data_IF_894910413510
#
_entry.id   IF_894910413510
#
_cell.length_a   1.000
_cell.length_b   1.000
_cell.length_c   1.000
_cell.angle_alpha   90.00
_cell.angle_beta   90.00
_cell.angle_gamma   90.00
#
_symmetry.space_group_name_H-M   'P 1'
#
loop_
_entity.id
_entity.type
_entity.pdbx_description
1 polymer ?
#
# COMPACT_ATOMS: atom_id res chain seq x y z
N UNK A 1 5.18 10.83 22.04
CA UNK A 1 5.00 12.33 22.27
C UNK A 1 5.40 12.09 24.28
N UNK A 2 4.60 11.95 24.92
CA UNK A 2 5.10 11.80 26.76
C UNK A 2 6.37 11.31 27.08
N UNK A 3 7.66 10.48 26.24
CA UNK A 3 8.54 10.23 26.31
C UNK A 3 9.48 11.33 26.18
N UNK A 4 9.17 11.69 24.83
CA UNK A 4 10.00 13.22 23.99
C UNK A 4 9.74 14.45 24.71
N UNK A 5 8.48 14.39 25.63
CA UNK A 5 8.02 15.48 26.39
C UNK A 5 8.87 15.69 27.22
N UNK A 6 8.67 14.43 28.26
CA UNK A 6 9.53 14.34 29.62
C UNK A 6 11.30 14.32 29.25
N UNK A 7 11.57 14.15 28.17
CA UNK A 7 13.11 14.10 27.94
C UNK A 7 14.04 15.77 27.61
N UNK A 8 13.36 16.37 26.96
CA UNK A 8 12.86 17.68 26.22
C UNK A 8 12.72 18.99 27.30
N UNK A 9 11.64 18.73 28.13
CA UNK A 9 11.41 19.32 29.12
C UNK A 9 12.04 19.19 30.41
N UNK A 10 11.94 18.01 30.82
CA UNK A 10 12.17 17.78 32.04
C UNK A 10 13.67 16.98 32.15
N UNK A 11 14.30 16.75 31.23
CA UNK A 11 15.43 15.69 30.75
C UNK A 11 15.37 14.68 32.03
N UNK A 12 14.22 14.47 32.07
CA UNK A 12 14.02 12.59 32.22
C UNK A 12 14.28 11.78 30.94
N UNK A 13 14.80 11.22 30.53
CA UNK A 13 14.86 9.54 30.41
C UNK A 13 14.27 8.47 30.44
N UNK A 14 12.75 8.60 30.41
CA UNK A 14 11.97 7.39 30.61
C UNK A 14 12.15 5.98 30.24
N UNK A 15 13.16 5.86 29.24
CA UNK A 15 13.40 4.36 28.62
C UNK A 15 14.05 3.87 29.54
N UNK A 16 14.92 4.24 30.77
CA UNK A 16 15.90 3.62 31.45
C UNK A 16 14.71 2.68 32.79
N UNK A 17 13.64 3.09 32.49
CA UNK A 17 12.62 2.69 33.73
C UNK A 17 12.06 1.58 33.20
N UNK A 18 11.83 0.05 33.28
CA UNK A 18 11.39 -0.92 32.67
C UNK A 18 9.97 -1.45 33.58
N UNK A 19 9.84 -1.11 34.39
CA UNK A 19 8.67 -1.08 34.87
C UNK A 19 7.31 0.11 34.70
N UNK A 20 8.10 1.33 34.27
CA UNK A 20 6.97 2.20 34.30
C UNK A 20 6.65 1.89 32.44
N UNK A 21 7.62 1.90 31.89
CA UNK A 21 7.17 1.07 30.28
C UNK A 21 6.20 -0.03 30.61
N UNK A 22 6.56 -0.48 31.06
CA UNK A 22 5.99 -2.10 31.32
C UNK A 22 4.45 -1.61 32.07
N UNK A 23 3.87 -1.20 33.02
CA UNK A 23 2.84 -0.36 33.11
C UNK A 23 2.16 0.50 32.35
N UNK A 24 2.71 1.50 31.39
CA UNK A 24 1.93 1.85 30.63
C UNK A 24 1.85 1.23 29.32
N UNK A 25 2.57 -0.01 28.65
CA UNK A 25 2.30 -0.63 27.81
C UNK A 25 0.91 -1.49 28.25
N UNK A 26 0.26 -1.95 29.45
CA UNK A 26 -0.32 -2.47 29.77
C UNK A 26 -1.52 -1.68 30.01
N UNK A 27 -1.42 -0.56 30.07
CA UNK A 27 -2.56 0.81 30.30
C UNK A 27 -2.96 1.14 29.06
N UNK A 28 -2.30 0.83 27.92
CA UNK A 28 -2.81 0.98 26.62
C UNK A 28 -3.33 -0.31 25.67
N UNK A 29 -3.71 -1.40 26.87
CA UNK A 29 -4.26 -2.02 26.16
C UNK A 29 -5.79 -2.10 25.65
N UNK A 30 -5.77 -2.55 24.66
CA UNK A 30 -6.67 -2.09 23.99
C UNK A 30 -6.83 -0.95 23.08
N UNK A 31 -6.19 0.16 23.39
CA UNK A 31 -6.44 1.60 22.80
C UNK A 31 -6.08 1.51 21.58
N UNK A 32 -7.03 1.91 20.70
CA UNK A 32 -7.29 1.99 19.47
C UNK A 32 -6.61 3.07 19.10
N UNK A 33 -5.80 3.25 18.10
CA UNK A 33 -5.33 5.10 18.10
C UNK A 33 -6.18 5.32 16.76
N UNK A 34 -6.64 6.84 16.57
CA UNK A 34 -7.70 7.18 15.72
C UNK A 34 -6.54 7.53 14.49
N UNK A 35 -7.82 6.69 13.81
CA UNK A 35 -6.85 7.00 12.32
C UNK A 35 -7.40 8.10 11.54
N UNK A 36 -6.73 8.73 10.45
CA UNK A 36 -7.18 9.67 9.25
C UNK A 36 -8.01 9.04 8.54
N UNK A 37 -9.16 9.39 7.99
CA UNK A 37 -9.94 9.15 7.22
C UNK A 37 -9.31 8.87 5.91
N UNK A 38 -9.85 7.88 4.67
CA UNK A 38 -9.44 7.27 3.07
C UNK A 38 -10.41 7.95 2.59
N UNK A 39 -10.21 8.19 1.20
CA UNK A 39 -11.15 8.41 0.08
C UNK A 39 -11.07 7.03 -0.63
N UNK A 40 -12.56 7.15 -1.25
CA UNK A 40 -13.00 5.59 -2.27
C UNK A 40 -12.95 6.14 -3.44
N UNK A 41 -12.82 5.08 -4.65
CA UNK A 41 -11.88 5.45 -5.95
C UNK A 41 -13.17 6.36 -6.59
N UNK A 42 -14.59 6.12 -6.41
CA UNK A 42 -15.56 7.08 -6.46
C UNK A 42 -15.29 8.77 -6.26
N UNK A 43 -14.90 9.06 -4.80
CA UNK A 43 -14.35 10.58 -4.74
C UNK A 43 -12.94 10.83 -5.12
N UNK A 44 -12.38 9.93 -5.80
CA UNK A 44 -10.95 10.60 -6.19
C UNK A 44 -11.09 10.49 -7.78
N UNK A 45 -12.18 9.88 -8.23
CA UNK A 45 -12.57 9.83 -9.64
C UNK A 45 -13.43 11.40 -10.31
N UNK A 46 -14.26 11.51 -8.93
CA UNK A 46 -15.32 12.59 -9.08
C UNK A 46 -14.33 13.75 -8.85
N UNK A 47 -13.44 13.78 -7.70
CA UNK A 47 -12.66 14.80 -7.65
C UNK A 47 -11.19 15.69 -8.72
N UNK A 48 -11.05 14.66 -9.45
CA UNK A 48 -10.21 14.77 -10.20
C UNK A 48 -10.61 15.27 -11.90
N UNK A 49 -12.08 14.71 -12.11
CA UNK A 49 -13.04 14.94 -12.92
C UNK A 49 -13.43 16.77 -12.63
N UNK A 50 -14.38 16.94 -11.86
CA UNK A 50 -15.06 17.93 -11.57
C UNK A 50 -14.65 19.02 -10.77
N UNK A 51 -13.30 18.78 -10.26
CA UNK A 51 -12.59 20.31 -9.51
C UNK A 51 -12.32 21.07 -10.21
N UNK A 52 -12.62 22.51 -10.09
CA UNK A 52 -12.30 23.64 -11.10
C UNK A 52 -10.54 23.66 -11.03
N UNK A 53 -10.04 24.33 -12.07
CA UNK A 53 -8.54 24.48 -12.01
C UNK A 53 -7.93 24.84 -11.01
N UNK A 54 -8.58 25.74 -10.26
CA UNK A 54 -8.21 26.48 -9.03
C UNK A 54 -7.38 25.12 -7.57
N UNK A 55 -7.96 23.93 -8.18
CA UNK A 55 -7.42 22.75 -6.97
C UNK A 55 -6.91 22.02 -8.00
N UNK A 56 -6.03 22.13 -9.24
CA UNK A 56 -5.36 21.86 -9.98
C UNK A 56 -3.59 21.25 -9.21
N UNK A 57 -3.07 22.34 -7.82
CA UNK A 57 -1.68 21.46 -7.28
C UNK A 57 -2.64 20.12 -6.24
N UNK A 58 -3.98 20.35 -6.01
CA UNK A 58 -4.32 19.47 -5.17
C UNK A 58 -4.82 18.28 -6.08
N UNK A 59 -5.21 18.42 -6.89
CA UNK A 59 -5.32 16.67 -8.21
C UNK A 59 -4.02 16.40 -8.14
N UNK A 60 -2.64 16.87 -8.45
CA UNK A 60 -1.35 16.51 -8.36
C UNK A 60 -0.69 16.25 -7.61
N UNK A 61 -1.12 16.72 -6.10
CA UNK A 61 -0.84 15.92 -4.53
C UNK A 61 -1.64 14.93 -4.75
N UNK A 62 -2.71 14.31 -5.07
CA UNK A 62 -4.10 13.94 -4.58
C UNK A 62 -3.59 12.25 -5.58
N UNK A 63 -2.57 12.53 -6.82
CA UNK A 63 -2.18 11.48 -7.86
C UNK A 63 -1.14 11.13 -7.52
N UNK A 64 -0.32 11.82 -7.01
CA UNK A 64 1.25 11.20 -6.51
C UNK A 64 1.14 10.86 -5.19
N UNK A 65 0.53 11.37 -4.24
CA UNK A 65 0.29 10.74 -3.35
C UNK A 65 -0.34 9.51 -2.81
N UNK A 66 -1.63 9.09 -3.72
CA UNK A 66 -1.81 8.06 -3.89
C UNK A 66 -0.94 6.60 -4.52
N UNK A 67 -0.17 7.17 -5.91
CA UNK A 67 0.23 6.74 -6.30
C UNK A 67 1.86 5.99 -5.86
N UNK A 68 1.89 6.92 -5.12
CA UNK A 68 3.58 7.12 -4.64
C UNK A 68 3.35 5.93 -2.56
N UNK A 69 2.01 6.00 -2.27
CA UNK A 69 1.81 6.31 -0.62
C UNK A 69 2.50 7.44 -0.22
N UNK A 70 3.01 8.43 -0.85
CA UNK A 70 3.05 9.32 -0.18
C UNK A 70 3.27 9.94 1.65
N UNK A 71 4.12 10.15 2.27
CA UNK A 71 3.65 11.28 3.20
C UNK A 71 3.68 12.61 3.00
N UNK A 72 3.51 13.45 3.71
CA UNK A 72 2.87 14.56 3.86
C UNK A 72 4.54 15.22 3.42
N UNK A 73 5.55 15.28 4.39
CA UNK A 73 6.50 15.43 4.28
C UNK A 73 7.56 15.17 2.96
N UNK A 74 7.23 14.40 2.39
CA UNK A 74 7.97 13.75 1.06
C UNK A 74 7.03 14.42 -0.12
N UNK A 75 5.87 14.64 -0.20
CA UNK A 75 5.16 15.73 -1.19
C UNK A 75 5.58 17.07 -0.57
N UNK A 76 5.67 17.54 0.39
CA UNK A 76 6.84 19.19 0.62
C UNK A 76 7.66 18.56 0.37
N UNK A 77 8.81 18.06 0.48
CA UNK A 77 9.98 18.01 0.18
C UNK A 77 10.90 17.31 -1.84
N UNK A 78 9.38 17.13 -1.94
CA UNK A 78 9.82 17.32 -3.70
C UNK A 78 9.84 18.60 -4.51
N UNK A 79 11.11 18.32 -5.29
CA UNK A 79 11.77 18.88 -6.08
C UNK A 79 11.02 19.04 -7.45
N UNK A 80 11.17 19.81 -8.22
CA UNK A 80 10.89 19.16 -9.85
C UNK A 80 11.73 18.60 -10.49
N UNK A 81 12.97 18.79 -10.45
CA UNK A 81 14.22 17.87 -10.62
C UNK A 81 13.62 15.83 -10.34
N UNK A 82 13.16 15.88 -9.32
CA UNK A 82 12.58 14.74 -8.56
C UNK A 82 11.12 13.97 -9.78
N UNK A 83 11.18 14.60 -10.42
CA UNK A 83 10.20 14.25 -11.84
C UNK A 83 10.70 13.96 -13.05
N UNK A 84 10.72 12.61 -13.58
CA UNK A 84 10.45 12.42 -15.23
C UNK A 84 9.60 12.04 -15.90
N UNK A 85 8.84 13.13 -16.83
CA UNK A 85 7.81 13.14 -17.18
C UNK A 85 7.76 12.37 -18.51
N UNK A 86 7.10 11.53 -18.96
CA UNK A 86 7.64 10.65 -20.04
C UNK A 86 5.63 10.26 -20.79
N UNK A 87 6.34 10.30 -21.74
CA UNK A 87 4.95 10.38 -23.09
C UNK A 87 3.67 9.56 -22.57
N UNK A 88 3.35 8.77 -21.46
CA UNK A 88 2.72 7.90 -20.97
C UNK A 88 2.79 7.47 -19.39
N UNK A 89 3.59 7.81 -19.02
CA UNK A 89 3.61 7.91 -17.88
C UNK A 89 4.80 9.05 -16.98
N UNK A 90 4.73 8.82 -15.59
CA UNK A 90 5.38 10.36 -14.78
C UNK A 90 6.41 8.96 -14.07
N UNK A 91 7.75 9.48 -13.82
CA UNK A 91 8.52 8.62 -12.84
C UNK A 91 8.98 9.80 -11.82
N UNK A 92 8.58 9.11 -10.09
CA UNK A 92 9.03 9.82 -9.44
C UNK A 92 9.48 9.42 -8.60
N UNK A 93 11.11 10.70 -7.94
CA UNK A 93 12.26 9.60 -7.50
C UNK A 93 11.86 10.34 -6.05
N UNK A 94 12.03 9.61 -4.74
CA UNK A 94 11.90 10.19 -3.76
C UNK A 94 13.10 10.15 -2.84
N UNK A 95 14.39 11.27 -2.92
CA UNK A 95 15.58 10.83 -2.95
C UNK A 95 15.72 10.82 -0.74
N UNK A 96 15.16 11.68 -0.25
CA UNK A 96 14.92 11.49 1.25
C UNK A 96 13.85 10.93 1.66
N UNK A 97 13.89 9.79 2.13
CA UNK A 97 12.18 9.32 2.88
C UNK A 97 12.69 9.64 4.44
N UNK A 98 11.85 9.06 5.47
CA UNK A 98 12.05 9.03 6.95
C UNK A 98 13.03 7.98 7.36
N UNK A 99 13.20 7.09 6.35
CA UNK A 99 13.95 5.87 6.79
C UNK A 99 15.23 5.94 5.85
N UNK A 100 15.61 7.19 5.56
CA UNK A 100 16.66 7.72 5.14
C UNK A 100 17.28 6.30 3.51
N UNK A 101 16.17 6.01 2.98
CA UNK A 101 16.36 4.97 1.40
C UNK A 101 15.60 5.58 0.78
N UNK A 102 16.69 5.89 -0.48
CA UNK A 102 15.54 6.67 -1.95
C UNK A 102 14.78 5.39 -2.15
N UNK A 103 13.74 5.95 -2.84
CA UNK A 103 12.33 4.75 -3.10
C UNK A 103 11.90 6.09 -4.51
N UNK A 104 11.69 5.33 -5.47
CA UNK A 104 11.01 5.58 -6.90
C UNK A 104 9.52 5.22 -6.60
N UNK A 105 8.50 5.75 -7.64
CA UNK A 105 7.12 4.99 -8.28
C UNK A 105 6.96 6.11 -9.58
N UNK A 106 6.22 4.91 -10.10
CA UNK A 106 5.37 5.42 -11.65
C UNK A 106 3.92 5.49 -11.29
N UNK A 107 3.29 6.63 -12.09
CA UNK A 107 2.39 7.07 -12.29
C UNK A 107 1.99 6.83 -13.94
N UNK A 108 1.07 5.64 -14.26
CA UNK A 108 1.04 5.19 -15.48
C UNK A 108 -0.59 5.50 -16.22
N UNK A 109 -1.19 5.65 -14.78
CA UNK A 109 -2.61 6.07 -15.71
C UNK A 109 -2.67 7.58 -16.47
N UNK A 110 -2.85 7.29 -17.56
CA UNK A 110 -2.96 8.20 -18.55
C UNK A 110 -3.40 9.51 -18.81
N UNK A 111 -4.74 9.91 -17.91
CA UNK A 111 -5.33 10.81 -17.02
C UNK A 111 -4.94 11.25 -15.99
N UNK A 112 -3.92 10.87 -15.19
CA UNK A 112 -3.62 11.43 -13.96
C UNK A 112 -1.95 11.87 -14.79
N UNK A 113 -1.68 11.34 -15.62
CA UNK A 113 -0.31 11.86 -16.32
C UNK A 113 -0.71 13.03 -16.96
N UNK A 114 -1.60 12.98 -17.79
CA UNK A 114 -2.35 14.84 -18.00
C UNK A 114 -2.46 15.67 -17.46
N UNK A 115 -3.06 15.20 -15.71
CA UNK A 115 -3.10 16.37 -14.97
C UNK A 115 -1.64 16.22 -14.45
N UNK A 116 -0.67 15.72 -14.42
CA UNK A 116 0.74 16.21 -13.79
C UNK A 116 1.03 16.99 -15.06
N UNK A 117 1.34 16.71 -16.14
CA UNK A 117 1.09 17.51 -17.42
C UNK A 117 0.87 19.29 -16.93
N UNK A 118 -0.07 19.25 -17.26
CA UNK A 118 -0.70 20.24 -17.14
C UNK A 118 -0.11 21.43 -15.63
N UNK A 119 0.19 20.22 -14.85
CA UNK A 119 0.77 21.43 -13.55
C UNK A 119 2.65 21.94 -13.92
N UNK A 120 3.37 20.99 -14.55
CA UNK A 120 4.54 20.74 -15.02
C UNK A 120 4.51 21.83 -15.92
N UNK A 121 3.92 21.69 -17.28
CA UNK A 121 3.84 22.91 -18.52
C UNK A 121 3.44 24.18 -17.50
N UNK A 122 2.80 24.69 -16.25
CA UNK A 122 2.49 25.92 -15.33
C UNK A 122 3.84 26.27 -15.16
N UNK A 123 4.17 24.85 -14.16
CA UNK A 123 5.53 25.26 -12.95
C UNK A 123 7.21 25.65 -13.92
N UNK A 124 6.72 25.44 -15.35
CA UNK A 124 8.32 25.98 -16.20
C UNK A 124 8.36 27.44 -16.06
N UNK A 125 7.17 28.18 -16.06
CA UNK A 125 7.30 29.49 -16.11
C UNK A 125 7.66 30.43 -14.84
N UNK A 126 7.80 29.29 -13.28
CA UNK A 126 8.11 29.72 -12.49
C UNK A 126 9.23 29.39 -12.09
N UNK A 127 9.79 30.58 -11.31
CA UNK A 127 11.63 30.02 -10.66
C UNK A 127 10.95 29.36 -9.18
N UNK A 128 12.02 28.25 -9.01
CA UNK A 128 12.29 27.73 -7.54
C UNK A 128 12.46 26.08 -7.54
N UNK A 129 13.25 25.85 -6.64
CA UNK A 129 13.06 23.93 -6.28
C UNK A 129 11.93 23.66 -5.99
N UNK A 130 11.18 23.74 -5.37
CA UNK A 130 10.20 23.30 -4.70
C UNK A 130 8.90 23.01 -5.87
N UNK A 131 8.37 21.47 -5.85
CA UNK A 131 7.61 21.18 -6.44
C UNK A 131 5.89 21.80 -6.70
N UNK A 132 5.28 21.73 -5.43
CA UNK A 132 4.33 22.43 -5.50
C UNK A 132 4.32 23.60 -4.72
N UNK A 133 3.84 24.66 -5.60
CA UNK A 133 3.51 26.33 -5.71
C UNK A 133 1.72 26.82 -5.24
N UNK A 134 1.77 27.44 -4.57
CA UNK A 134 0.31 28.19 -4.03
C UNK A 134 -0.33 28.29 -5.85
N UNK A 135 -1.30 27.94 -6.21
CA UNK A 135 -2.27 28.80 -7.19
C UNK A 135 -3.23 29.71 -6.46
N UNK A 136 -2.80 31.02 -7.36
CA UNK A 136 -3.78 32.22 -6.97
C UNK A 136 -4.56 33.05 -8.12
N UNK A 137 -5.76 32.77 -8.16
CA UNK A 137 -6.17 33.42 -9.39
C UNK A 137 -5.88 32.89 -10.91
N UNK A 138 -6.09 31.57 -10.86
CA UNK A 138 -5.20 31.08 -12.01
C UNK A 138 -3.56 30.81 -12.40
N UNK A 139 -3.30 31.80 -11.40
CA UNK A 139 -1.68 31.65 -11.67
C UNK A 139 -0.79 31.06 -10.78
N UNK A 140 0.24 30.50 -10.90
CA UNK A 140 1.40 29.64 -9.93
C UNK A 140 2.33 30.87 -9.08
N UNK A 141 2.16 30.71 -7.71
CA UNK A 141 2.88 31.86 -7.24
C UNK A 141 4.27 31.32 -7.30
N UNK A 142 5.32 32.02 -6.60
CA UNK A 142 6.40 32.03 -6.22
C UNK A 142 6.63 31.15 -4.79
N UNK A 143 5.52 31.01 -4.06
CA UNK A 143 5.44 30.52 -2.63
C UNK A 143 5.30 29.62 -2.92
N UNK A 144 6.01 28.91 -2.37
CA UNK A 144 5.75 27.22 -2.49
C UNK A 144 4.50 26.80 -1.22
N UNK A 145 4.05 25.48 -1.11
CA UNK A 145 3.39 25.34 -0.06
C UNK A 145 3.77 24.96 1.13
N UNK A 146 4.10 25.28 1.91
CA UNK A 146 4.23 24.83 3.49
C UNK A 146 3.89 24.03 3.75
N UNK A 147 4.73 22.86 5.00
CA UNK A 147 4.33 21.65 5.02
C UNK A 147 2.87 21.34 5.81
N UNK A 148 2.41 22.28 6.73
CA UNK A 148 1.06 22.44 7.06
C UNK A 148 0.10 22.30 6.29
N UNK A 149 0.18 23.44 5.18
CA UNK A 149 -0.52 23.55 4.23
C UNK A 149 -0.45 22.48 3.32
N UNK A 150 0.21 21.35 2.69
CA UNK A 150 0.65 19.96 2.59
C UNK A 150 -0.26 19.08 3.24
N UNK A 151 -0.26 19.40 4.81
CA UNK A 151 -0.86 18.30 5.43
C UNK A 151 -2.31 18.31 5.64
N UNK A 152 -3.05 19.49 5.07
CA UNK A 152 -4.11 20.08 5.08
C UNK A 152 -4.88 19.73 3.71
N UNK A 153 -4.13 19.24 2.35
CA UNK A 153 -4.62 18.95 1.45
C UNK A 153 -5.86 17.87 1.05
N UNK A 154 -5.65 17.00 2.24
CA UNK A 154 -6.83 16.01 1.82
C UNK A 154 -7.86 16.70 2.95
N UNK A 155 -8.07 17.40 3.72
CA UNK A 155 -9.09 18.28 4.75
C UNK A 155 -9.68 19.08 3.86
N UNK A 156 -9.07 19.63 3.02
CA UNK A 156 -9.67 20.48 1.45
C UNK A 156 -10.74 19.87 0.50
N UNK A 157 -9.88 18.45 -0.06
CA UNK A 157 -10.38 17.69 -0.70
C UNK A 157 -11.81 17.22 -0.38
N UNK A 158 -11.74 16.77 0.83
CA UNK A 158 -12.91 16.41 1.64
C UNK A 158 -14.36 17.58 1.69
N UNK A 159 -13.41 18.42 1.92
CA UNK A 159 -14.45 19.82 1.75
C UNK A 159 -15.48 20.12 0.63
N UNK A 160 -14.46 19.87 -0.42
CA UNK A 160 -14.95 20.21 -1.37
C UNK A 160 -15.72 19.20 -2.22
N UNK A 161 -15.69 17.62 -1.97
CA UNK A 161 -16.67 16.55 -2.10
C UNK A 161 -17.62 16.72 -1.29
N UNK A 162 -17.84 17.62 0.37
CA UNK A 162 -19.01 17.69 1.28
C UNK A 162 -19.11 16.14 1.56
N UNK A 163 -17.75 15.58 1.95
CA UNK A 163 -17.81 14.44 2.92
C UNK A 163 -17.77 15.23 4.42
N UNK A 164 -18.87 13.78 5.04
CA UNK A 164 -18.88 13.77 6.67
C UNK A 164 -17.14 13.78 7.51
N UNK A 165 -17.15 14.44 8.38
CA UNK A 165 -15.88 14.52 9.20
C UNK A 165 -15.01 15.08 8.60
N UNK A 166 -15.22 15.99 7.98
CA UNK A 166 -14.13 16.25 6.88
C UNK A 166 -12.56 16.80 7.70
N UNK A 167 -12.94 16.77 9.14
CA UNK A 167 -12.08 17.56 9.94
C UNK A 167 -10.80 15.85 10.06
N UNK A 168 -11.30 14.59 9.92
CA UNK A 168 -10.30 13.66 10.14
C UNK A 168 -9.81 12.71 8.92
N UNK A 169 -9.84 13.93 8.03
CA UNK A 169 -8.85 13.96 6.45
C UNK A 169 -7.71 14.46 6.62
N UNK A 170 -6.47 14.04 7.53
CA UNK A 170 -5.27 14.43 7.60
C UNK A 170 -3.82 14.29 6.56
N UNK A 171 -3.18 14.63 7.05
CA UNK A 171 -1.94 14.65 6.27
C UNK A 171 -1.20 12.84 5.75
N UNK A 172 -2.06 11.86 6.50
CA UNK A 172 -1.63 10.50 6.42
C UNK A 172 -3.03 9.47 5.38
N UNK A 173 -3.77 10.91 4.87
CA UNK A 173 -4.94 10.31 4.08
C UNK A 173 -4.71 9.77 3.34
N UNK A 174 -3.68 10.38 2.15
CA UNK A 174 -3.11 9.93 0.82
C UNK A 174 -3.03 8.38 0.76
N UNK A 175 -1.75 8.24 1.85
CA UNK A 175 -1.11 6.91 2.31
C UNK A 175 -1.84 5.92 2.74
N UNK A 176 -2.87 6.71 3.01
CA UNK A 176 -3.40 5.29 4.11
C UNK A 176 -4.55 4.42 2.42
N UNK A 177 -5.21 5.92 2.26
CA UNK A 177 -6.44 5.57 0.64
C UNK A 177 -5.34 4.50 -0.42
N UNK A 178 -4.29 5.09 -0.68
CA UNK A 178 -3.22 3.92 -1.33
C UNK A 178 -2.96 2.41 -0.92
N UNK A 179 -2.44 2.11 0.53
CA UNK A 179 -2.15 1.17 1.12
C UNK A 179 -3.89 0.46 0.22
N UNK A 180 -5.13 0.90 1.23
CA UNK A 180 -6.14 0.30 1.43
C UNK A 180 -6.48 -0.15 -0.37
N UNK A 181 -6.46 0.86 -1.02
CA UNK A 181 -7.04 0.83 -2.48
C UNK A 181 -6.42 -0.79 -3.22
N UNK A 182 -5.03 -1.01 -2.83
CA UNK A 182 -4.03 -1.83 -3.05
C UNK A 182 -4.14 -3.24 -2.47
N UNK A 183 -4.71 -2.94 -1.50
CA UNK A 183 -5.36 -4.26 -0.55
C UNK A 183 -6.72 -5.00 -1.32
N UNK A 184 -7.64 -3.76 -1.16
CA UNK A 184 -9.16 -4.20 -1.94
C UNK A 184 -8.70 -4.53 -3.90
N UNK A 185 -7.49 -3.97 -4.11
CA UNK A 185 -6.96 -4.80 -5.54
C UNK A 185 -6.98 -6.13 -5.01
N UNK A 186 -6.45 -6.66 -4.59
CA UNK A 186 -5.96 -7.93 -4.39
C UNK A 186 -4.26 -8.01 -4.31
N UNK A 187 -3.75 -6.89 -3.81
CA UNK A 187 -2.45 -6.64 -3.56
C UNK A 187 -1.62 -7.66 -2.24
N UNK A 188 -0.85 -8.22 -2.33
CA UNK A 188 -0.35 -8.44 -1.07
C UNK A 188 0.51 -7.70 0.02
N UNK A 189 1.26 -8.37 0.43
CA UNK A 189 1.82 -7.91 1.64
C UNK A 189 3.25 -7.56 1.06
N UNK A 190 3.87 -8.21 0.09
CA UNK A 190 4.65 -7.60 -0.27
C UNK A 190 4.98 -6.01 -1.42
N UNK A 191 3.33 -6.34 -2.11
CA UNK A 191 3.39 -5.20 -2.89
C UNK A 191 2.93 -4.35 -2.22
N UNK A 192 2.15 -4.03 -0.86
CA UNK A 192 1.76 -3.38 -0.38
C UNK A 192 3.26 -2.34 0.12
N UNK A 193 4.37 -3.44 1.08
CA UNK A 193 5.63 -2.89 1.29
C UNK A 193 6.73 -2.16 0.34
N UNK A 194 6.48 -2.65 -0.90
CA UNK A 194 7.35 -2.37 -1.69
C UNK A 194 6.81 -0.98 -2.11
N UNK A 195 5.30 -0.49 -2.46
CA UNK A 195 4.40 0.54 -2.65
C UNK A 195 4.66 1.49 -1.60
N UNK A 196 4.67 1.71 -0.23
CA UNK A 196 4.80 2.67 1.08
C UNK A 196 6.11 2.54 1.52
N UNK A 197 6.92 1.54 1.25
CA UNK A 197 8.71 1.56 1.68
C UNK A 197 8.44 1.01 3.29
N UNK A 198 8.04 0.31 3.37
CA UNK A 198 7.34 -0.01 4.46
C UNK A 198 8.76 -1.44 5.20
N UNK A 199 9.18 -0.88 6.24
CA UNK A 199 9.92 -1.95 6.85
C UNK A 199 9.56 -3.15 7.57
N UNK A 200 8.47 -2.50 8.44
CA UNK A 200 8.29 -3.42 9.39
C UNK A 200 6.40 -4.29 8.48
N UNK A 201 6.38 -5.39 8.69
CA UNK A 201 5.38 -5.94 8.04
C UNK A 201 4.26 -5.65 9.12
N UNK A 202 4.46 -5.37 10.27
CA UNK A 202 3.08 -5.17 11.34
C UNK A 202 2.30 -3.87 11.15
N UNK A 203 3.02 -2.71 10.32
CA UNK A 203 2.19 -1.65 9.79
C UNK A 203 1.31 -1.77 8.73
N UNK A 204 1.65 -2.27 7.39
CA UNK A 204 1.49 -3.34 6.47
C UNK A 204 0.25 -4.17 7.14
N UNK A 205 0.55 -5.25 7.81
CA UNK A 205 -0.55 -6.26 8.26
C UNK A 205 -1.94 -5.32 8.64
N UNK A 206 -1.62 -4.25 9.13
CA UNK A 206 -2.94 -3.42 9.47
C UNK A 206 -3.91 -3.04 8.65
N UNK A 207 -3.30 -3.02 7.51
CA UNK A 207 -4.26 -2.72 6.19
C UNK A 207 -4.87 -3.83 5.49
N UNK A 208 -4.19 -5.23 5.60
CA UNK A 208 -4.92 -6.29 4.80
C UNK A 208 -5.92 -6.81 5.71
N UNK A 209 -5.88 -6.94 7.38
CA UNK A 209 -6.87 -7.28 8.26
C UNK A 209 -7.99 -6.52 8.41
N UNK A 210 -7.93 -5.50 7.63
CA UNK A 210 -9.30 -4.38 7.77
C UNK A 210 -10.01 -4.86 6.42
N UNK A 211 -9.37 -5.15 5.50
CA UNK A 211 -10.16 -4.79 4.21
C UNK A 211 -11.08 -6.16 3.96
N UNK A 212 -12.64 -6.11 3.78
CA UNK A 212 -13.61 -6.88 3.37
C UNK A 212 -13.74 -7.32 2.72
N UNK A 213 -12.56 -7.17 1.04
CA UNK A 213 -13.16 -7.78 0.08
C UNK A 213 -11.83 -9.22 0.17
N UNK A 214 -11.06 -8.54 0.94
CA UNK A 214 -9.69 -9.85 1.61
C UNK A 214 -10.47 -10.94 2.47
N UNK A 215 -11.42 -10.36 3.65
CA UNK A 215 -12.45 -11.22 4.13
C UNK A 215 -13.33 -12.24 3.55
N UNK A 216 -14.00 -11.32 2.41
CA UNK A 216 -14.73 -12.15 1.53
C UNK A 216 -14.09 -13.06 0.61
N UNK A 217 -12.79 -12.84 0.13
CA UNK A 217 -12.06 -14.17 -0.37
C UNK A 217 -11.55 -15.25 0.44
N UNK A 218 -11.20 -14.66 1.60
CA UNK A 218 -11.08 -16.10 2.58
C UNK A 218 -12.14 -16.56 2.94
N UNK A 219 -13.43 -16.12 3.32
CA UNK A 219 -14.47 -16.51 3.92
C UNK A 219 -14.82 -17.50 2.17
N UNK A 220 -14.67 -17.08 1.31
CA UNK A 220 -15.27 -18.11 0.00
C UNK A 220 -14.00 -19.53 -0.01
N UNK A 221 -13.10 -18.89 0.05
CA UNK A 221 -12.26 -19.45 0.35
C UNK A 221 -12.24 -21.07 1.25
N UNK A 222 -12.74 -20.75 2.64
CA UNK A 222 -13.14 -21.95 3.30
C UNK A 222 -14.78 -22.34 2.96
N UNK A 223 -15.48 -21.42 1.90
CA UNK A 223 -17.22 -21.68 1.72
C UNK A 223 -17.03 -22.69 0.74
N UNK A 224 -15.92 -22.80 -0.15
CA UNK A 224 -15.74 -23.70 -0.97
C UNK A 224 -16.02 -25.53 -0.46
N UNK A 225 -16.98 -25.62 -0.30
CA UNK A 225 -17.16 -26.99 -0.09
C UNK A 225 -16.53 -27.96 -1.52
N UNK A 226 -16.03 -29.11 -0.90
CA UNK A 226 -14.90 -29.89 -2.19
C UNK A 226 -16.29 -30.56 -3.16
N UNK A 227 -16.87 -30.05 -3.75
CA UNK A 227 -17.33 -31.05 -4.71
C UNK A 227 -16.53 -31.28 -5.79
N UNK A 228 -15.65 -32.51 -5.13
CA UNK A 228 -15.08 -33.38 -6.58
C UNK A 228 -16.57 -34.19 -7.05
N UNK A 229 -16.63 -33.42 -8.05
CA UNK A 229 -17.97 -34.00 -9.12
C UNK A 229 -17.10 -33.78 -10.49
N UNK A 230 -16.21 -34.43 -10.79
CA UNK A 230 -15.70 -35.16 -11.93
C UNK A 230 -17.22 -35.07 -12.87
N UNK A 231 -16.84 -34.01 -13.87
CA UNK A 231 -17.29 -33.71 -15.35
C UNK A 231 -17.09 -33.07 -15.86
N UNK A 232 -16.44 -32.95 -17.30
CA UNK A 232 -15.80 -32.54 -18.89
C UNK A 232 -15.89 -31.01 -18.74
N UNK A 233 -14.33 -30.72 -18.89
CA UNK A 233 -14.28 -29.42 -19.46
C UNK A 233 -13.58 -30.16 -21.13
N UNK A 234 -13.70 -29.10 -21.95
CA UNK A 234 -13.25 -29.46 -23.57
C UNK A 234 -11.73 -29.52 -23.19
N UNK A 235 -10.96 -30.13 -24.17
CA UNK A 235 -9.38 -30.88 -24.45
C UNK A 235 -9.40 -29.36 -25.44
N UNK A 236 -8.35 -29.00 -24.48
CA UNK A 236 -7.55 -27.67 -25.46
C UNK A 236 -6.10 -28.25 -25.36
N UNK A 237 -5.82 -28.76 -26.59
CA UNK A 237 -4.28 -29.73 -26.66
C UNK A 237 -3.34 -28.22 -26.98
N UNK A 238 -2.31 -27.86 -26.29
CA UNK A 238 -1.12 -27.37 -26.12
C UNK A 238 0.28 -27.86 -26.26
N UNK A 239 0.76 -28.39 -26.88
CA UNK A 239 2.37 -29.44 -27.25
C UNK A 239 2.97 -28.96 -26.72
N UNK A 240 3.95 -29.49 -25.70
CA UNK A 240 5.15 -28.80 -24.92
C UNK A 240 5.67 -29.99 -23.62
N UNK A 241 6.75 -30.58 -23.70
CA UNK A 241 7.69 -31.68 -23.43
C UNK A 241 7.66 -32.49 -22.24
N UNK A 242 7.78 -33.77 -22.25
CA UNK A 242 7.94 -34.34 -21.01
C UNK A 242 7.47 -33.76 -19.66
N UNK A 243 5.77 -33.78 -19.22
CA UNK A 243 5.59 -33.89 -17.93
C UNK A 243 5.62 -35.50 -17.17
N UNK A 244 7.11 -35.35 -16.14
CA UNK A 244 7.15 -36.62 -15.33
C UNK A 244 5.68 -36.61 -14.36
N UNK A 245 4.55 -37.63 -14.10
CA UNK A 245 3.41 -37.24 -13.89
C UNK A 245 3.93 -37.62 -12.08
N UNK A 246 3.77 -37.28 -11.05
CA UNK A 246 4.09 -37.33 -10.05
C UNK A 246 2.34 -38.23 -9.43
N UNK A 247 2.51 -39.51 -8.77
CA UNK A 247 1.16 -39.48 -8.21
C UNK A 247 1.75 -40.11 -6.48
N UNK A 248 1.29 -39.17 -5.67
CA UNK A 248 1.27 -39.49 -3.84
C UNK A 248 -0.04 -40.81 -3.68
N UNK A 249 0.07 -41.82 -2.40
CA UNK A 249 -1.02 -43.15 -2.15
C UNK A 249 -0.65 -42.66 -0.99
N UNK A 250 -1.58 -43.38 -0.67
CA UNK A 250 -1.47 -43.83 1.33
C UNK A 250 -1.59 -44.97 1.48
N UNK A 251 -0.32 -46.00 1.56
CA UNK A 251 -0.49 -47.00 1.81
C UNK A 251 -0.75 -47.77 3.07
N UNK A 252 -1.43 -48.65 3.48
CA UNK A 252 -1.34 -49.38 4.92
C UNK A 252 -1.02 -50.65 4.64
N UNK A 253 0.39 -51.34 4.41
CA UNK A 253 0.91 -52.80 5.05
C UNK A 253 1.66 -52.34 6.05
N UNK A 254 1.55 -53.48 7.00
CA UNK A 254 2.57 -53.66 8.03
C UNK A 254 2.79 -52.66 9.11
N UNK A 255 1.48 -52.74 9.88
CA UNK A 255 2.02 -51.34 11.21
C UNK A 255 2.59 -50.21 10.96
N UNK A 256 2.88 -49.63 10.17
CA UNK A 256 3.49 -48.42 10.24
C UNK A 256 2.77 -47.47 8.92
N UNK A 257 2.22 -46.14 9.34
CA UNK A 257 1.74 -45.22 8.57
C UNK A 257 2.80 -44.64 7.57
N UNK A 258 2.69 -44.59 5.92
CA UNK A 258 3.68 -43.99 5.53
C UNK A 258 2.96 -43.13 3.93
N UNK A 259 3.71 -42.48 3.57
CA UNK A 259 3.70 -42.30 2.38
C UNK A 259 3.87 -42.93 1.17
N UNK A 260 4.08 -43.22 0.09
CA UNK A 260 4.22 -43.88 -1.56
C UNK A 260 4.39 -42.67 -2.46
N UNK A 261 5.42 -42.49 -2.70
CA UNK A 261 5.28 -41.83 -4.21
C UNK A 261 6.07 -42.78 -5.29
N UNK A 262 4.65 -42.42 -6.72
CA UNK A 262 4.97 -43.18 -7.79
C UNK A 262 5.36 -42.08 -8.75
N UNK A 263 6.73 -42.86 -9.20
CA UNK A 263 7.26 -41.32 -10.23
C UNK A 263 7.23 -42.41 -11.62
N UNK A 264 6.44 -42.18 -12.60
CA UNK A 264 6.33 -42.69 -13.86
C UNK A 264 7.46 -41.86 -14.84
N UNK A 265 8.21 -42.77 -15.21
CA UNK A 265 9.19 -42.04 -16.28
C UNK A 265 9.55 -42.93 -17.16
N UNK A 266 11.03 -43.04 -17.60
CA UNK A 266 11.50 -44.30 -18.26
C UNK A 266 11.74 -45.40 -17.56
N UNK A 267 12.05 -44.86 -16.23
CA UNK A 267 12.58 -46.62 -15.07
C UNK A 267 11.48 -46.05 -14.31
N UNK A 268 10.65 -46.94 -14.24
CA UNK A 268 9.40 -46.61 -12.77
C UNK A 268 10.36 -46.99 -11.70
N UNK A 269 9.99 -45.80 -10.48
CA UNK A 269 10.21 -45.69 -9.51
C UNK A 269 9.42 -45.12 -8.47
N UNK A 270 9.24 -46.40 -7.34
CA UNK A 270 8.47 -45.83 -6.16
C UNK A 270 9.52 -46.05 -5.07
N UNK A 271 9.09 -44.98 -4.05
CA UNK A 271 9.79 -44.59 -2.53
C UNK A 271 8.82 -44.45 -1.30
N UNK A 272 8.92 -45.32 -0.92
CA UNK A 272 8.41 -45.85 0.15
C UNK A 272 8.71 -45.07 1.76
N UNK A 273 8.01 -44.25 2.54
CA UNK A 273 8.44 -43.24 3.12
C UNK A 273 8.17 -43.64 4.37
N UNK A 274 8.46 -44.74 5.85
CA UNK A 274 7.45 -44.74 6.75
C UNK A 274 7.36 -44.31 7.76
N UNK A 275 6.22 -43.85 8.84
CA UNK A 275 6.62 -42.57 9.65
C UNK A 275 6.94 -44.04 11.12
N UNK A 276 7.62 -44.35 11.28
CA UNK A 276 8.30 -44.99 13.16
C UNK A 276 7.30 -44.23 14.14
N UNK A 277 6.44 -45.02 15.01
CA UNK A 277 5.42 -44.14 15.67
C UNK A 277 6.62 -44.24 17.21
N UNK A 278 7.61 -43.43 17.30
CA UNK A 278 8.51 -43.99 18.48
C UNK A 278 7.20 -43.66 19.84
N UNK A 279 7.01 -45.02 20.66
CA UNK A 279 6.28 -44.84 21.76
C UNK A 279 7.22 -43.89 23.06
#
# INVERSE_FOLDING_TARGET
>A
MLKSTLNLKHNVDISKYCKLIAYLKKQNVGYQPKKSSIFTKENIENFLKNAPFEFLPHKVALVIGISGACRSDELFKMKTGDIDLQQHRAIIVLPNTKTYQPRSFVVANTEWVEILKCYIDLRKNVEGDRFFLQLRHGKLTKQPYGHNSIAQLPKKIASYLQLNNVNTYTGHCFRRTSATLLVNSGGDIINLKKLGGWRSSTVAESYVGSSLDGQLKIASMLSTEDTTSMQNMPNISVPGPSSQQFHFSNTKENLHQGISLHVEGRDNTTINIYFNKTS
#
